data_IF_315913239218
#
_entry.id   IF_315913239218
#
_cell.length_a   1.000
_cell.length_b   1.000
_cell.length_c   1.000
_cell.angle_alpha   90.00
_cell.angle_beta   90.00
_cell.angle_gamma   90.00
#
_symmetry.space_group_name_H-M   'P 1'
#
loop_
_entity.id
_entity.type
_entity.pdbx_description
1 polymer ?
2 non-polymer ?
3 water ?
#
# COMPACT_ATOMS: atom_id res chain seq x y z
N UNK A 10 -14.80 0.12 4.12
CA UNK A 10 -15.41 0.33 2.79
C UNK A 10 -14.90 -0.69 1.80
N UNK A 11 -15.80 -1.38 1.12
CA UNK A 11 -15.45 -2.48 0.22
C UNK A 11 -15.72 -2.08 -1.23
N UNK A 12 -14.74 -2.35 -2.10
CA UNK A 12 -14.81 -2.05 -3.52
C UNK A 12 -14.41 -3.26 -4.34
N UNK A 13 -14.93 -3.36 -5.57
CA UNK A 13 -14.51 -4.45 -6.44
C UNK A 13 -13.85 -3.88 -7.68
N UNK A 14 -12.80 -4.55 -8.12
CA UNK A 14 -12.15 -4.19 -9.38
C UNK A 14 -11.42 -5.41 -9.94
N UNK A 15 -11.64 -5.66 -11.22
CA UNK A 15 -11.15 -6.89 -11.79
C UNK A 15 -11.82 -8.05 -11.07
N UNK A 16 -11.05 -9.05 -10.73
CA UNK A 16 -11.50 -10.16 -9.88
C UNK A 16 -11.00 -9.98 -8.45
N UNK A 17 -10.93 -8.73 -7.99
CA UNK A 17 -10.34 -8.39 -6.70
C UNK A 17 -11.34 -7.64 -5.83
N UNK A 18 -11.36 -7.97 -4.56
CA UNK A 18 -12.09 -7.21 -3.57
C UNK A 18 -11.09 -6.39 -2.76
N UNK A 19 -11.30 -5.08 -2.71
CA UNK A 19 -10.51 -4.17 -1.89
C UNK A 19 -11.32 -3.75 -0.68
N UNK A 20 -10.63 -3.59 0.44
CA UNK A 20 -11.15 -2.98 1.63
C UNK A 20 -10.30 -1.80 2.00
N UNK A 21 -10.93 -0.64 2.16
CA UNK A 21 -10.24 0.58 2.53
C UNK A 21 -10.47 0.85 4.02
N UNK A 22 -9.38 0.92 4.77
CA UNK A 22 -9.43 1.15 6.21
C UNK A 22 -9.08 2.58 6.50
N UNK A 23 -9.89 3.21 7.35
CA UNK A 23 -9.59 4.54 7.88
C UNK A 23 -9.37 4.40 9.38
N UNK A 24 -8.12 4.40 9.79
CA UNK A 24 -7.76 4.23 11.18
C UNK A 24 -6.34 4.72 11.35
N UNK A 25 -5.99 5.10 12.58
CA UNK A 25 -4.65 5.58 12.90
C UNK A 25 -3.73 4.36 13.11
N UNK A 26 -2.82 4.11 12.17
CA UNK A 26 -2.08 2.85 12.16
C UNK A 26 -0.61 3.01 11.78
N UNK A 27 0.26 2.30 12.44
CA UNK A 27 1.57 2.05 11.86
C UNK A 27 1.45 1.01 10.75
N UNK A 28 2.57 0.71 10.05
CA UNK A 28 2.48 -0.29 8.98
C UNK A 28 2.21 -1.65 9.61
N UNK A 29 2.82 -1.93 10.76
CA UNK A 29 2.60 -3.20 11.43
C UNK A 29 1.14 -3.38 11.84
N UNK A 30 0.51 -2.27 12.30
CA UNK A 30 -0.91 -2.28 12.67
C UNK A 30 -1.80 -2.39 11.45
N UNK A 31 -1.33 -1.91 10.30
CA UNK A 31 -2.07 -2.11 9.06
C UNK A 31 -2.05 -3.57 8.62
N UNK A 32 -0.91 -4.28 8.78
CA UNK A 32 -0.88 -5.69 8.52
C UNK A 32 -1.96 -6.36 9.36
N UNK A 33 -1.95 -6.05 10.66
CA UNK A 33 -2.89 -6.66 11.61
C UNK A 33 -4.34 -6.33 11.24
N UNK A 34 -4.61 -5.06 10.97
CA UNK A 34 -5.99 -4.63 10.74
C UNK A 34 -6.54 -5.27 9.50
N UNK A 35 -5.72 -5.34 8.43
CA UNK A 35 -6.22 -6.03 7.26
C UNK A 35 -6.59 -7.47 7.60
N UNK A 36 -5.71 -8.17 8.31
CA UNK A 36 -5.99 -9.58 8.65
C UNK A 36 -7.24 -9.72 9.51
N UNK A 37 -7.45 -8.80 10.44
CA UNK A 37 -8.66 -8.81 11.25
C UNK A 37 -9.90 -8.66 10.39
N UNK A 38 -9.78 -8.08 9.20
CA UNK A 38 -10.89 -7.99 8.24
C UNK A 38 -10.85 -9.09 7.18
N UNK A 39 -10.11 -10.16 7.44
CA UNK A 39 -10.01 -11.32 6.56
C UNK A 39 -9.44 -10.93 5.19
N UNK A 40 -8.47 -10.03 5.21
CA UNK A 40 -7.84 -9.58 3.99
C UNK A 40 -6.34 -9.41 4.26
N UNK A 41 -5.63 -8.87 3.28
CA UNK A 41 -4.21 -8.63 3.46
C UNK A 41 -3.80 -7.27 2.90
N UNK A 42 -2.86 -6.64 3.57
CA UNK A 42 -2.37 -5.35 3.07
C UNK A 42 -1.99 -5.51 1.60
N UNK A 43 -2.38 -4.53 0.77
CA UNK A 43 -2.49 -4.74 -0.66
C UNK A 43 -1.15 -4.92 -1.37
N UNK A 44 -1.16 -5.77 -2.37
CA UNK A 44 -0.10 -5.83 -3.36
C UNK A 44 -0.68 -5.27 -4.66
N UNK A 45 0.18 -4.55 -5.38
CA UNK A 45 -0.22 -3.80 -6.60
C UNK A 45 0.69 -4.30 -7.71
N UNK A 46 0.15 -5.08 -8.63
CA UNK A 46 0.98 -5.79 -9.56
C UNK A 46 0.90 -5.30 -10.98
N UNK A 47 0.02 -4.34 -11.30
CA UNK A 47 0.00 -3.80 -12.64
C UNK A 47 -0.66 -2.43 -12.68
N UNK A 48 -0.52 -1.78 -13.82
CA UNK A 48 -1.00 -0.40 -14.01
C UNK A 48 -2.51 -0.26 -13.90
N UNK A 49 -3.28 -1.33 -14.18
CA UNK A 49 -4.72 -1.20 -14.11
C UNK A 49 -5.23 -1.14 -12.69
N UNK A 50 -4.72 -2.04 -11.82
CA UNK A 50 -5.10 -2.03 -10.43
C UNK A 50 -4.55 -0.78 -9.78
N UNK A 51 -3.35 -0.35 -10.20
CA UNK A 51 -2.82 0.91 -9.68
C UNK A 51 -3.74 2.09 -10.03
N UNK A 52 -4.19 2.18 -11.28
CA UNK A 52 -5.01 3.30 -11.70
C UNK A 52 -6.35 3.31 -10.95
N UNK A 53 -6.90 2.12 -10.67
CA UNK A 53 -8.11 2.06 -9.84
C UNK A 53 -7.87 2.64 -8.46
N UNK A 54 -6.70 2.28 -7.85
CA UNK A 54 -6.42 2.75 -6.51
C UNK A 54 -6.03 4.21 -6.50
N UNK A 55 -5.39 4.71 -7.58
CA UNK A 55 -5.12 6.13 -7.69
C UNK A 55 -6.40 6.94 -7.60
N UNK A 56 -7.45 6.51 -8.28
CA UNK A 56 -8.72 7.23 -8.24
C UNK A 56 -9.28 7.21 -6.83
N UNK A 57 -9.24 6.03 -6.20
CA UNK A 57 -9.72 5.91 -4.81
C UNK A 57 -8.97 6.87 -3.89
N UNK A 58 -7.63 6.85 -3.96
CA UNK A 58 -6.80 7.68 -3.08
C UNK A 58 -6.99 9.18 -3.36
N UNK A 59 -7.11 9.55 -4.61
CA UNK A 59 -7.23 10.96 -4.94
C UNK A 59 -8.57 11.50 -4.46
N UNK A 60 -9.60 10.65 -4.46
CA UNK A 60 -10.89 11.04 -3.88
C UNK A 60 -10.86 11.12 -2.37
N UNK A 61 -10.10 10.24 -1.69
CA UNK A 61 -10.03 10.33 -0.24
C UNK A 61 -9.14 11.45 0.25
N UNK A 62 -8.00 11.66 -0.38
CA UNK A 62 -7.15 12.77 -0.09
C UNK A 62 -6.05 12.59 0.92
N UNK A 63 -5.72 11.35 1.31
CA UNK A 63 -4.67 11.15 2.31
C UNK A 63 -3.99 9.81 2.05
N UNK A 64 -2.78 9.71 2.56
CA UNK A 64 -1.90 8.58 2.29
C UNK A 64 -2.40 7.31 2.98
N UNK A 65 -2.22 6.15 2.31
CA UNK A 65 -2.62 4.85 2.82
C UNK A 65 -1.43 3.89 2.78
N UNK A 66 -1.24 3.10 3.83
CA UNK A 66 -0.25 2.04 3.75
C UNK A 66 -0.59 1.02 2.66
N UNK A 67 0.46 0.49 2.03
CA UNK A 67 0.34 -0.67 1.15
C UNK A 67 1.34 -1.72 1.63
N UNK A 68 1.28 -2.90 1.01
CA UNK A 68 1.96 -4.06 1.58
C UNK A 68 3.37 -4.27 1.14
N UNK A 69 4.09 -3.24 0.81
CA UNK A 69 5.46 -3.36 0.35
C UNK A 69 6.47 -2.95 1.42
N UNK A 70 7.54 -3.72 1.56
CA UNK A 70 8.51 -3.46 2.64
C UNK A 70 9.87 -4.03 2.26
N UNK A 71 10.89 -3.53 2.95
CA UNK A 71 12.24 -4.04 2.78
C UNK A 71 12.90 -4.37 4.12
N UNK A 72 13.66 -5.45 4.15
CA UNK A 72 14.54 -5.74 5.28
C UNK A 72 16.03 -5.62 4.97
N UNK A 73 16.40 -5.17 3.76
CA UNK A 73 17.79 -5.06 3.35
C UNK A 73 18.10 -3.66 2.84
N UNK A 74 17.54 -2.65 3.54
CA UNK A 74 17.81 -1.24 3.33
C UNK A 74 17.49 -0.80 1.91
N UNK A 75 16.43 -1.37 1.35
CA UNK A 75 15.94 -0.98 0.06
C UNK A 75 16.60 -1.61 -1.12
N UNK A 76 17.47 -2.57 -0.92
CA UNK A 76 18.02 -3.33 -2.04
C UNK A 76 16.92 -4.11 -2.74
N UNK A 77 16.01 -4.70 -1.96
CA UNK A 77 14.88 -5.47 -2.46
C UNK A 77 13.65 -5.08 -1.68
N UNK A 78 12.52 -4.87 -2.39
CA UNK A 78 11.24 -4.65 -1.74
C UNK A 78 10.36 -5.85 -2.06
N UNK A 79 9.67 -6.37 -1.07
CA UNK A 79 8.80 -7.52 -1.23
C UNK A 79 7.37 -7.15 -0.83
N UNK A 80 6.40 -7.84 -1.42
CA UNK A 80 5.01 -7.73 -0.97
C UNK A 80 4.72 -8.63 0.22
N UNK A 81 4.07 -8.06 1.23
CA UNK A 81 3.73 -8.81 2.45
C UNK A 81 2.77 -9.97 2.19
N UNK A 82 1.97 -9.92 1.11
CA UNK A 82 1.07 -11.02 0.81
C UNK A 82 1.72 -12.10 -0.05
N UNK A 83 3.01 -12.00 -0.32
CA UNK A 83 3.78 -13.01 -1.04
C UNK A 83 3.82 -12.91 -2.55
N UNK A 84 3.11 -11.99 -3.16
CA UNK A 84 3.10 -11.88 -4.61
C UNK A 84 4.46 -11.47 -5.16
N UNK A 85 4.80 -12.03 -6.31
CA UNK A 85 6.05 -11.70 -6.98
C UNK A 85 5.73 -10.89 -8.23
N UNK A 86 6.38 -9.74 -8.37
CA UNK A 86 6.04 -8.87 -9.49
C UNK A 86 7.11 -7.79 -9.66
N UNK A 87 7.24 -7.32 -10.88
CA UNK A 87 8.20 -6.29 -11.25
C UNK A 87 7.63 -4.89 -11.15
N UNK A 88 6.31 -4.75 -11.04
CA UNK A 88 5.66 -3.44 -11.15
C UNK A 88 6.05 -2.55 -9.98
N UNK A 89 6.38 -1.28 -10.28
CA UNK A 89 6.62 -0.28 -9.24
C UNK A 89 5.93 1.01 -9.65
N UNK A 90 5.66 1.85 -8.66
CA UNK A 90 4.97 3.13 -8.88
C UNK A 90 5.50 4.17 -7.92
N UNK A 91 6.83 4.24 -7.82
CA UNK A 91 7.45 5.22 -6.95
C UNK A 91 7.19 6.65 -7.45
N UNK A 92 7.04 7.55 -6.50
CA UNK A 92 6.88 8.98 -6.82
C UNK A 92 8.10 9.51 -7.54
N UNK A 93 9.28 9.29 -6.99
CA UNK A 93 10.51 9.79 -7.57
C UNK A 93 11.68 8.96 -7.07
N UNK A 94 12.89 9.36 -7.51
CA UNK A 94 14.16 8.76 -7.06
C UNK A 94 14.23 8.59 -5.56
N UNK A 95 14.10 9.70 -4.85
CA UNK A 95 14.27 9.70 -3.41
C UNK A 95 13.26 8.80 -2.71
N UNK A 96 12.06 8.61 -3.29
CA UNK A 96 11.01 8.02 -2.49
C UNK A 96 11.32 6.59 -2.08
N UNK A 97 12.10 5.83 -2.88
CA UNK A 97 12.52 4.44 -2.67
C UNK A 97 13.60 4.33 -1.62
N UNK A 98 14.10 5.47 -1.13
CA UNK A 98 15.34 5.48 -0.34
C UNK A 98 15.12 5.81 1.13
N UNK A 99 13.93 6.28 1.50
CA UNK A 99 13.78 6.96 2.77
C UNK A 99 13.38 6.05 3.91
N UNK A 100 12.91 4.84 3.65
CA UNK A 100 12.55 4.00 4.78
C UNK A 100 12.18 2.59 4.36
N UNK A 101 11.75 1.80 5.35
CA UNK A 101 11.57 0.37 5.17
C UNK A 101 10.17 -0.04 4.77
N UNK A 102 9.15 0.79 4.97
CA UNK A 102 7.75 0.39 4.73
C UNK A 102 7.14 1.40 3.76
N UNK A 103 6.15 0.99 2.99
CA UNK A 103 5.68 1.76 1.83
C UNK A 103 4.23 2.16 1.98
N UNK A 104 3.97 3.42 1.62
CA UNK A 104 2.60 3.90 1.46
C UNK A 104 2.37 4.51 0.09
N UNK A 105 1.09 4.66 -0.25
CA UNK A 105 0.70 5.38 -1.46
C UNK A 105 0.11 6.73 -1.08
N UNK A 106 0.59 7.80 -1.73
CA UNK A 106 0.12 9.15 -1.42
C UNK A 106 -1.24 9.39 -2.07
N UNK A 107 -1.76 10.64 -1.91
CA UNK A 107 -3.07 11.00 -2.40
C UNK A 107 -3.14 11.04 -3.91
N UNK A 108 -2.01 10.93 -4.61
CA UNK A 108 -2.00 10.79 -6.06
C UNK A 108 -1.70 9.37 -6.53
N UNK A 109 -1.66 8.41 -5.60
CA UNK A 109 -1.42 7.00 -5.88
C UNK A 109 0.05 6.60 -5.87
N UNK A 110 1.00 7.57 -5.83
CA UNK A 110 2.41 7.22 -6.01
C UNK A 110 3.02 6.73 -4.68
N UNK A 111 4.07 5.91 -4.79
CA UNK A 111 4.57 5.21 -3.61
C UNK A 111 5.75 5.96 -2.99
N UNK A 112 5.82 5.84 -1.68
CA UNK A 112 6.89 6.40 -0.85
C UNK A 112 7.26 5.39 0.22
N UNK A 113 8.54 5.39 0.60
CA UNK A 113 8.99 4.59 1.74
C UNK A 113 9.29 5.48 2.96
N UNK A 114 9.05 4.90 4.13
CA UNK A 114 9.17 5.62 5.38
C UNK A 114 9.31 4.63 6.54
N UNK A 115 9.50 5.17 7.73
CA UNK A 115 9.63 4.30 8.89
C UNK A 115 8.34 3.52 9.14
N UNK A 116 8.49 2.22 9.42
CA UNK A 116 7.33 1.36 9.67
C UNK A 116 6.54 1.81 10.89
N UNK A 117 7.18 2.50 11.84
CA UNK A 117 6.58 3.01 13.06
C UNK A 117 5.85 4.33 12.88
N UNK A 118 5.88 4.91 11.70
CA UNK A 118 5.11 6.10 11.37
C UNK A 118 3.63 5.79 11.47
N UNK A 119 2.83 6.84 11.70
CA UNK A 119 1.37 6.73 11.75
C UNK A 119 0.72 7.35 10.53
N UNK A 120 -0.09 6.57 9.82
CA UNK A 120 -0.97 7.04 8.75
C UNK A 120 -2.41 6.77 9.15
N UNK A 121 -3.35 7.41 8.45
CA UNK A 121 -4.76 7.27 8.78
C UNK A 121 -5.47 6.31 7.85
N UNK A 122 -4.74 5.63 6.97
CA UNK A 122 -5.40 4.72 6.04
C UNK A 122 -4.52 3.54 5.70
N UNK A 123 -5.19 2.47 5.26
CA UNK A 123 -4.58 1.32 4.64
C UNK A 123 -5.49 0.78 3.56
N UNK A 124 -4.87 0.17 2.55
CA UNK A 124 -5.61 -0.55 1.53
C UNK A 124 -5.34 -2.04 1.68
N UNK A 125 -6.41 -2.84 1.80
CA UNK A 125 -6.36 -4.29 1.90
C UNK A 125 -7.01 -4.89 0.68
N UNK A 126 -6.68 -6.15 0.40
CA UNK A 126 -7.44 -6.88 -0.59
C UNK A 126 -7.63 -8.32 -0.20
N UNK A 127 -8.60 -8.97 -0.83
CA UNK A 127 -8.87 -10.38 -0.48
C UNK A 127 -8.16 -11.30 -1.47
#
# INVERSE_FOLDING_TARGET
NTSDMYPMPNTLEYGNRTYKIINANMTWYAAIKTCLMHKAQLVSITDQYHQSFLTVVLNRLGYAHWIGLFTTDNGLNFDWSDGTKSSFTFWKDEESSLLGDCVFADSNGRWHSTACESFLQGAICHVHHHHHH
#
